data_IF_592135885282
#
_entry.id   IF_592135885282
#
_cell.length_a   1.000
_cell.length_b   1.000
_cell.length_c   1.000
_cell.angle_alpha   90.00
_cell.angle_beta   90.00
_cell.angle_gamma   90.00
#
_symmetry.space_group_name_H-M   'P 1'
#
loop_
_entity.id
_entity.type
_entity.pdbx_description
1 polymer ?
#
# COMPACT_ATOMS: atom_id res chain seq x y z
N UNK A 1 -27.31 9.85 -12.43
CA UNK A 1 -26.65 9.10 -11.98
C UNK A 1 -27.43 9.57 -10.43
N UNK A 2 -27.94 8.22 -9.78
CA UNK A 2 -28.61 8.19 -8.56
C UNK A 2 -27.10 9.00 -7.71
N UNK A 3 -27.55 10.05 -6.82
CA UNK A 3 -26.20 10.81 -5.90
C UNK A 3 -26.67 9.94 -4.72
N UNK A 4 -24.90 9.45 -4.44
CA UNK A 4 -24.43 9.09 -3.79
C UNK A 4 -24.38 9.82 -2.30
N UNK A 5 -24.61 10.18 -1.07
CA UNK A 5 -24.32 10.37 -0.25
C UNK A 5 -22.77 9.97 0.59
N UNK A 6 -21.88 10.96 0.66
CA UNK A 6 -20.89 10.55 1.54
C UNK A 6 -20.52 11.43 2.36
N UNK A 7 -20.16 10.69 4.23
CA UNK A 7 -19.81 11.57 4.94
C UNK A 7 -18.48 11.45 5.34
N UNK A 8 -17.25 12.36 5.70
CA UNK A 8 -16.50 12.11 6.44
C UNK A 8 -15.84 12.06 7.63
N UNK A 9 -15.43 11.62 8.76
CA UNK A 9 -15.49 11.93 9.98
C UNK A 9 -13.64 10.91 9.96
N UNK A 10 -12.81 11.93 11.16
CA UNK A 10 -11.97 10.64 11.91
C UNK A 10 -12.19 10.87 12.99
N UNK A 11 -13.45 10.90 13.43
CA UNK A 11 -14.34 11.02 14.72
C UNK A 11 -15.11 9.33 14.68
N UNK A 12 -14.48 8.68 15.93
CA UNK A 12 -15.27 7.10 15.81
C UNK A 12 -16.67 7.15 16.69
N UNK A 13 -17.14 8.39 17.96
CA UNK A 13 -18.20 8.37 18.09
C UNK A 13 -19.18 9.20 16.90
N UNK A 14 -18.75 9.98 15.98
CA UNK A 14 -19.79 10.30 15.04
C UNK A 14 -19.51 9.16 13.95
N UNK A 15 -18.84 8.38 13.60
CA UNK A 15 -18.85 7.62 12.66
C UNK A 15 -19.80 6.11 12.95
N UNK A 16 -20.21 6.12 14.31
CA UNK A 16 -20.76 5.31 14.97
C UNK A 16 -22.26 5.57 14.80
N UNK A 17 -22.63 6.69 15.00
CA UNK A 17 -23.84 7.82 15.02
C UNK A 17 -24.44 7.70 13.16
N UNK A 18 -23.15 7.98 12.74
CA UNK A 18 -23.62 7.76 11.18
C UNK A 18 -24.15 6.65 10.49
N UNK A 19 -23.21 5.44 11.26
CA UNK A 19 -23.54 4.45 10.74
C UNK A 19 -25.10 3.79 11.60
N UNK A 20 -25.46 4.15 12.94
CA UNK A 20 -26.99 4.31 13.47
C UNK A 20 -28.00 4.69 12.72
N UNK A 21 -27.32 5.87 11.93
CA UNK A 21 -28.56 6.89 10.97
C UNK A 21 -28.33 6.04 9.30
N UNK A 22 -27.91 4.78 9.14
CA UNK A 22 -27.84 3.96 7.88
C UNK A 22 -27.05 4.05 7.00
N UNK A 23 -25.74 4.97 7.69
CA UNK A 23 -25.01 4.95 6.40
C UNK A 23 -24.27 3.72 6.68
N UNK A 24 -23.50 3.65 5.38
CA UNK A 24 -22.64 2.18 5.75
C UNK A 24 -21.25 2.53 5.58
N UNK A 25 -20.03 2.20 6.83
CA UNK A 25 -19.09 2.40 7.07
C UNK A 25 -18.13 1.73 5.88
N UNK A 26 -17.43 2.42 5.61
CA UNK A 26 -16.46 1.93 4.44
C UNK A 26 -15.13 2.03 5.17
N UNK A 27 -14.06 1.11 5.33
CA UNK A 27 -12.79 1.45 6.18
C UNK A 27 -12.84 2.17 7.17
N UNK A 28 -13.51 2.32 8.20
CA UNK A 28 -13.66 3.02 8.86
C UNK A 28 -13.28 2.35 10.45
N UNK A 29 -11.37 2.51 10.41
CA UNK A 29 -10.86 2.10 11.18
C UNK A 29 -10.23 3.50 12.26
N UNK A 30 -10.14 3.37 13.18
CA UNK A 30 -10.04 4.62 14.31
C UNK A 30 -8.75 4.41 15.13
N UNK A 31 -7.91 3.66 14.51
CA UNK A 31 -6.54 2.74 15.91
C UNK A 31 -6.79 2.17 16.62
N UNK A 32 -6.58 2.92 18.02
CA UNK A 32 -6.96 2.47 18.82
C UNK A 32 -8.24 2.49 19.59
N UNK A 33 -9.58 2.96 18.69
CA UNK A 33 -10.69 2.66 18.97
C UNK A 33 -11.24 1.24 18.30
N UNK A 34 -10.51 1.13 17.13
CA UNK A 34 -10.87 -0.08 16.47
C UNK A 34 -11.72 0.24 15.19
N UNK A 35 -12.19 -0.76 14.77
CA UNK A 35 -13.25 -0.10 13.51
C UNK A 35 -14.46 -0.17 13.96
N UNK A 36 -15.15 0.95 13.04
CA UNK A 36 -16.93 0.89 12.71
C UNK A 36 -17.34 -0.03 11.81
N UNK A 37 -18.06 -1.11 11.98
CA UNK A 37 -18.60 -2.06 11.21
C UNK A 37 -20.06 -1.63 11.07
N UNK A 38 -20.59 -1.80 9.62
CA UNK A 38 -22.17 -1.99 9.55
C UNK A 38 -22.50 -3.44 9.18
N UNK A 39 -23.64 -3.26 8.43
CA UNK A 39 -24.15 -4.88 8.06
C UNK A 39 -23.47 -5.39 6.93
N UNK A 40 -22.46 -4.64 6.20
CA UNK A 40 -21.41 -5.31 5.73
C UNK A 40 -20.28 -5.63 5.54
N UNK A 41 -19.82 -4.98 7.20
CA UNK A 41 -18.61 -5.43 7.75
C UNK A 41 -17.57 -4.97 6.99
N UNK A 42 -17.88 -3.33 6.42
CA UNK A 42 -16.29 -3.40 5.13
C UNK A 42 -15.33 -3.07 5.90
N UNK A 43 -14.41 -3.09 6.46
CA UNK A 43 -13.08 -2.77 6.86
C UNK A 43 -12.21 -4.78 7.20
N UNK A 44 -10.91 -3.68 6.91
CA UNK A 44 -9.71 -4.53 7.00
C UNK A 44 -8.58 -4.38 7.86
N UNK A 45 -9.17 -3.05 8.41
CA UNK A 45 -7.68 -2.58 9.53
C UNK A 45 -7.08 -3.47 10.86
N UNK A 46 -6.82 -3.09 11.46
CA UNK A 46 -6.69 -3.77 13.03
C UNK A 46 -6.63 -4.57 13.22
N UNK A 47 -7.83 -4.85 14.03
CA UNK A 47 -8.18 -5.92 14.72
C UNK A 47 -9.10 -6.62 13.27
N UNK A 48 -9.39 -5.96 12.20
CA UNK A 48 -10.31 -6.80 11.07
C UNK A 48 -9.21 -6.93 9.46
N UNK A 49 -7.70 -7.20 10.06
CA UNK A 49 -6.86 -7.29 9.14
C UNK A 49 -6.74 -8.66 9.02
N UNK A 50 -7.70 -9.55 9.36
CA UNK A 50 -8.18 -11.15 8.83
C UNK A 50 -8.97 -10.73 7.63
N UNK A 51 -9.30 -10.11 7.32
CA UNK A 51 -10.40 -9.56 5.96
C UNK A 51 -9.82 -9.60 4.96
N UNK A 52 -10.79 -9.97 3.88
CA UNK A 52 -10.28 -9.12 2.11
C UNK A 52 -10.26 -7.80 2.45
N UNK A 53 -9.81 -7.23 1.65
CA UNK A 53 -9.89 -5.88 1.01
C UNK A 53 -11.22 -5.30 1.09
N UNK A 54 -12.11 -4.34 1.19
CA UNK A 54 -13.34 -3.88 0.95
C UNK A 54 -13.51 -3.94 -0.58
N UNK A 55 -13.26 -3.80 -1.54
CA UNK A 55 -13.28 -3.50 -2.80
C UNK A 55 -13.70 -4.97 -3.39
N UNK A 56 -12.40 -5.77 -3.28
CA UNK A 56 -12.58 -7.04 -3.62
C UNK A 56 -14.44 -8.05 -3.53
N UNK A 57 -14.21 -7.69 -1.96
CA UNK A 57 -16.08 -7.86 -1.48
C UNK A 57 -16.68 -7.70 -1.81
N UNK A 58 -17.00 -5.59 -2.07
CA UNK A 58 -17.34 -5.01 -2.78
C UNK A 58 -18.36 -5.90 -4.42
N UNK A 59 -17.04 -6.06 -4.98
CA UNK A 59 -17.15 -6.18 -6.48
C UNK A 59 -17.75 -7.68 -6.88
N UNK A 60 -17.37 -8.51 -6.20
CA UNK A 60 -17.58 -10.48 -6.03
C UNK A 60 -18.66 -10.39 -5.37
N UNK A 61 -19.11 -10.10 -3.90
CA UNK A 61 -20.21 -10.51 -3.30
C UNK A 61 -21.24 -10.06 -3.00
N UNK A 62 -20.88 -8.10 -2.96
CA UNK A 62 -21.99 -7.31 -2.39
C UNK A 62 -22.20 -6.57 -3.74
N UNK A 63 -22.33 -7.01 -4.85
CA UNK A 63 -22.49 -5.22 -6.00
C UNK A 63 -23.98 -5.08 -6.23
N UNK A 64 -24.30 -4.01 -5.91
CA UNK A 64 -25.51 -2.80 -6.16
C UNK A 64 -26.28 -3.19 -4.45
N UNK A 65 -25.53 -3.68 -3.61
CA UNK A 65 -26.22 -4.16 -2.21
C UNK A 65 -27.13 -2.50 -1.74
N UNK A 66 -26.26 -1.65 -1.87
CA UNK A 66 -26.30 -0.34 -1.74
C UNK A 66 -27.16 0.30 -2.59
N UNK A 67 -27.65 -0.15 -4.16
CA UNK A 67 -27.97 0.99 -5.09
C UNK A 67 -29.16 1.53 -4.72
N UNK A 68 -30.19 1.65 -3.62
CA UNK A 68 -31.43 1.74 -3.37
C UNK A 68 -31.19 2.77 -2.35
N UNK A 69 -30.23 2.73 -1.73
CA UNK A 69 -29.76 3.87 -0.48
C UNK A 69 -28.32 4.22 -0.36
N UNK A 70 -27.63 4.62 -1.61
CA UNK A 70 -26.40 4.98 -1.39
C UNK A 70 -25.60 5.85 -0.64
N UNK A 71 -25.64 5.69 0.74
CA UNK A 71 -25.21 6.14 2.04
C UNK A 71 -23.84 5.94 2.85
N UNK A 72 -22.85 6.53 2.85
CA UNK A 72 -21.70 5.55 3.29
C UNK A 72 -21.25 6.80 4.08
N UNK A 73 -20.48 6.04 5.50
CA UNK A 73 -19.47 7.30 6.04
C UNK A 73 -17.71 6.60 5.89
N UNK A 74 -16.88 7.56 5.38
CA UNK A 74 -15.53 7.18 5.00
C UNK A 74 -14.86 7.64 5.77
N UNK A 75 -13.43 7.51 6.55
CA UNK A 75 -12.19 7.85 7.03
C UNK A 75 -11.28 7.96 6.42
N UNK A 76 -10.16 8.19 6.60
CA UNK A 76 -9.17 8.22 5.81
C UNK A 76 -8.50 9.13 4.45
N UNK A 77 -8.06 8.99 3.72
CA UNK A 77 -7.88 8.85 2.27
C UNK A 77 -8.75 8.18 1.19
N UNK A 78 -9.21 8.93 0.20
CA UNK A 78 -9.72 8.32 -1.00
C UNK A 78 -8.77 7.61 -1.78
N UNK A 79 -8.57 6.10 -1.23
CA UNK A 79 -7.82 5.36 -2.08
C UNK A 79 -8.55 4.79 -3.38
N UNK A 80 -7.86 3.78 -3.43
CA UNK A 80 -8.92 2.58 -4.89
C UNK A 80 -9.69 1.72 -3.93
N UNK A 81 -9.73 1.25 -2.88
CA UNK A 81 -9.90 0.00 -2.42
C UNK A 81 -11.31 0.63 -2.00
N UNK A 82 -11.31 1.17 -1.24
CA UNK A 82 -12.51 2.28 -0.67
C UNK A 82 -13.61 2.92 -1.51
N UNK A 83 -12.57 3.63 -2.45
CA UNK A 83 -13.56 4.25 -3.65
C UNK A 83 -14.00 3.21 -4.96
N UNK A 84 -13.25 1.88 -5.13
CA UNK A 84 -14.13 0.76 -5.93
C UNK A 84 -15.03 0.32 -5.27
N UNK A 85 -15.08 0.53 -4.04
CA UNK A 85 -15.74 0.01 -2.56
C UNK A 85 -17.44 0.10 -3.16
N UNK A 86 -17.14 1.64 -2.71
CA UNK A 86 -18.41 2.82 -2.73
C UNK A 86 -18.91 2.84 -4.31
N UNK A 87 -18.14 2.73 -5.21
CA UNK A 87 -18.61 2.44 -6.71
C UNK A 87 -19.24 1.05 -6.66
N UNK A 88 -18.91 0.15 -6.35
CA UNK A 88 -19.91 -1.24 -6.93
C UNK A 88 -20.87 -1.24 -5.86
N UNK A 89 -20.76 -0.99 -4.99
CA UNK A 89 -21.80 -1.04 -3.94
C UNK A 89 -23.23 0.16 -4.07
N UNK A 90 -22.64 0.80 -4.76
CA UNK A 90 -23.56 1.94 -5.12
C UNK A 90 -24.52 1.25 -6.66
N UNK A 91 -23.45 0.43 -7.44
CA UNK A 91 -23.87 0.18 -8.42
C UNK A 91 -23.88 1.14 -9.57
N UNK A 92 -22.61 2.07 -9.32
CA UNK A 92 -22.70 3.47 -10.17
C UNK A 92 -22.21 3.03 -11.67
N UNK A 93 -21.46 1.95 -11.85
CA UNK A 93 -20.89 1.43 -13.44
C UNK A 93 -21.78 0.16 -13.64
N UNK A 94 -22.03 -0.60 -14.81
CA UNK A 94 -22.57 -1.85 -14.65
C UNK A 94 -21.39 -2.64 -14.91
N UNK A 95 -21.94 -3.88 -13.81
CA UNK A 95 -21.08 -4.83 -13.37
C UNK A 95 -19.83 -5.39 -14.36
N UNK A 96 -20.31 -5.37 -15.27
CA UNK A 96 -19.40 -5.86 -16.89
C UNK A 96 -17.92 -4.73 -16.95
N UNK A 97 -18.14 -3.34 -16.25
CA UNK A 97 -17.64 -2.45 -16.46
C UNK A 97 -15.86 -2.56 -15.29
N UNK A 98 -16.29 -3.50 -14.30
CA UNK A 98 -15.27 -4.10 -13.41
C UNK A 98 -14.53 -4.86 -13.66
N UNK A 99 -13.70 -5.16 -14.44
CA UNK A 99 -12.77 -6.16 -14.68
C UNK A 99 -12.55 -7.38 -13.47
N UNK A 100 -12.38 -8.17 -13.00
CA UNK A 100 -12.30 -9.17 -12.36
C UNK A 100 -10.35 -9.44 -12.02
N UNK A 101 -9.67 -8.92 -13.14
CA UNK A 101 -8.44 -8.35 -13.06
C UNK A 101 -7.92 -7.16 -12.20
N UNK A 102 -9.15 -6.31 -12.23
CA UNK A 102 -8.53 -4.96 -11.50
C UNK A 102 -8.73 -5.00 -10.31
N UNK A 103 -10.05 -5.41 -10.01
CA UNK A 103 -10.58 -5.38 -8.31
C UNK A 103 -9.59 -6.55 -7.92
N UNK A 104 -8.92 -7.65 -8.39
CA UNK A 104 -8.26 -8.39 -7.84
C UNK A 104 -6.95 -7.61 -7.59
N UNK A 105 -6.17 -6.81 -8.51
CA UNK A 105 -5.34 -6.14 -8.19
C UNK A 105 -5.28 -4.85 -7.29
N UNK A 106 -6.21 -3.99 -7.19
CA UNK A 106 -6.38 -3.06 -6.31
C UNK A 106 -6.61 -3.81 -4.69
N UNK A 107 -7.16 -5.02 -4.44
CA UNK A 107 -7.31 -5.77 -3.19
C UNK A 107 -5.56 -6.42 -2.74
N UNK A 108 -4.88 -6.90 -3.86
CA UNK A 108 -3.68 -7.05 -3.69
C UNK A 108 -2.48 -6.26 -3.60
N UNK A 109 -2.67 -4.65 -4.35
CA UNK A 109 -2.11 -3.64 -3.77
C UNK A 109 -1.97 -3.11 -2.53
N UNK A 110 -3.55 -3.05 -1.83
CA UNK A 110 -4.20 -2.00 -0.98
C UNK A 110 -3.26 -2.91 0.12
N UNK A 111 -3.49 -4.57 0.46
CA UNK A 111 -2.87 -5.56 1.11
C UNK A 111 -1.53 -5.76 1.60
N UNK A 112 -0.87 -5.84 0.18
CA UNK A 112 0.32 -6.44 0.18
C UNK A 112 1.36 -5.16 -1.05
N UNK A 113 1.55 -4.08 -1.58
CA UNK A 113 1.69 -3.42 -2.16
C UNK A 113 3.26 -3.52 -3.17
N UNK A 114 4.24 -4.37 -1.99
CA UNK A 114 5.65 -3.94 -2.09
C UNK A 114 5.86 -5.15 -3.05
N UNK A 115 6.82 -4.50 -3.71
CA UNK A 115 7.38 -5.00 -5.18
C UNK A 115 7.02 -5.43 -6.14
N UNK A 116 5.75 -4.82 -6.10
CA UNK A 116 4.88 -5.23 -7.79
C UNK A 116 4.90 -4.00 -8.84
N UNK A 117 5.35 -4.45 -9.99
CA UNK A 117 5.03 -3.65 -11.17
C UNK A 117 4.02 -2.96 -11.51
N UNK A 118 3.31 -1.89 -11.15
CA UNK A 118 2.54 -2.35 -11.16
C UNK A 118 1.82 -1.16 -12.76
N UNK A 119 2.57 -1.04 -13.54
CA UNK A 119 2.99 -1.00 -14.93
C UNK A 119 2.88 -1.68 -15.93
N UNK A 120 3.18 -3.61 -15.08
CA UNK A 120 3.39 -4.11 -15.96
C UNK A 120 2.22 -4.76 -16.60
N UNK A 121 0.68 -4.08 -16.35
CA UNK A 121 -0.37 -4.60 -16.54
C UNK A 121 -1.41 -3.50 -17.10
N UNK A 122 -2.05 -3.79 -18.30
CA UNK A 122 -3.14 -2.53 -18.19
C UNK A 122 -3.96 -2.17 -16.83
N UNK A 123 -4.26 -2.96 -16.35
CA UNK A 123 -5.50 -2.76 -15.04
C UNK A 123 -4.34 -1.99 -13.97
N UNK A 124 -2.77 -2.11 -13.72
CA UNK A 124 -1.92 -1.49 -13.13
C UNK A 124 -1.96 -0.27 -13.70
N UNK A 125 -2.01 0.25 -15.40
CA UNK A 125 -1.74 1.38 -15.58
C UNK A 125 -3.20 1.98 -14.63
N UNK A 126 -4.32 1.25 -14.93
CA UNK A 126 -5.37 2.43 -14.56
C UNK A 126 -5.26 2.07 -13.13
N UNK A 127 -4.75 1.55 -11.81
CA UNK A 127 -4.35 1.98 -10.88
C UNK A 127 -3.51 2.93 -10.48
N UNK A 128 -2.18 2.80 -11.18
CA UNK A 128 -1.52 3.93 -11.16
C UNK A 128 -2.19 5.59 -11.50
N UNK A 129 -3.14 5.56 -12.83
CA UNK A 129 -3.92 6.71 -12.64
C UNK A 129 -4.32 7.49 -11.89
N UNK A 130 -5.42 6.22 -10.90
CA UNK A 130 -5.70 6.35 -10.12
C UNK A 130 -5.09 7.12 -8.91
N UNK A 131 -4.35 6.23 -8.64
CA UNK A 131 -3.07 6.72 -7.33
C UNK A 131 -2.73 8.45 -7.49
N UNK A 132 -2.26 8.20 -9.20
CA UNK A 132 -2.05 9.58 -9.37
C UNK A 132 -2.73 11.14 -9.55
N UNK A 133 -4.11 10.63 -8.95
CA UNK A 133 -5.23 11.88 -9.00
C UNK A 133 -4.77 12.99 -8.53
N UNK A 134 -4.62 14.29 -8.94
CA UNK A 134 -4.27 15.57 -7.88
C UNK A 134 -5.88 15.36 -7.15
N UNK A 135 -5.45 15.95 -5.88
CA UNK A 135 -6.67 16.61 -4.89
C UNK A 135 -7.78 15.85 -4.44
N UNK A 136 -7.21 14.32 -3.89
CA UNK A 136 -7.90 13.52 -3.33
C UNK A 136 -8.01 13.65 -1.74
N UNK A 137 -8.66 14.69 -1.06
CA UNK A 137 -7.90 15.22 0.08
C UNK A 137 -9.07 14.83 0.95
N UNK A 138 -8.69 14.35 2.25
CA UNK A 138 -9.24 13.69 3.55
C UNK A 138 -10.49 14.84 3.67
N UNK A 139 -11.93 13.94 2.85
CA UNK A 139 -13.23 14.77 3.06
C UNK A 139 -13.98 14.31 2.03
N UNK A 140 -15.23 14.51 2.42
CA UNK A 140 -16.58 13.90 1.69
C UNK A 140 -16.30 14.18 0.07
N UNK A 141 -15.77 15.85 0.04
CA UNK A 141 -15.94 16.29 -1.50
C UNK A 141 -14.80 15.31 -2.02
N UNK A 142 -13.43 15.01 -1.38
CA UNK A 142 -12.53 13.91 -1.93
C UNK A 142 -12.99 12.85 -2.41
N UNK A 143 -13.64 12.05 -1.23
CA UNK A 143 -13.77 10.99 -1.88
C UNK A 143 -14.99 10.70 -3.16
N UNK A 144 -16.03 12.24 -2.86
CA UNK A 144 -17.30 12.57 -4.22
C UNK A 144 -16.37 12.55 -5.54
N UNK A 145 -15.22 13.45 -5.16
CA UNK A 145 -14.30 13.58 -6.35
C UNK A 145 -13.74 12.16 -7.00
N UNK A 146 -12.75 11.15 -6.21
CA UNK A 146 -12.02 9.60 -6.24
C UNK A 146 -13.72 9.26 -7.07
N UNK A 147 -14.39 8.99 -6.08
CA UNK A 147 -15.96 7.71 -6.94
C UNK A 147 -16.30 8.53 -8.43
N UNK A 148 -16.20 9.85 -8.72
CA UNK A 148 -16.23 10.29 -9.98
C UNK A 148 -15.06 9.47 -11.19
N UNK A 149 -13.96 9.80 -10.90
CA UNK A 149 -13.16 9.56 -11.10
C UNK A 149 -12.77 8.43 -11.53
N UNK A 150 -13.14 7.20 -10.44
CA UNK A 150 -13.01 5.37 -10.62
C UNK A 150 -14.19 5.63 -11.63
N UNK A 151 -15.31 5.83 -11.41
CA UNK A 151 -16.59 5.83 -12.35
C UNK A 151 -16.30 6.36 -13.69
N UNK A 152 -15.60 6.88 -14.02
CA UNK A 152 -15.06 7.87 -15.15
C UNK A 152 -14.26 6.68 -15.92
N UNK A 153 -13.10 5.70 -14.99
CA UNK A 153 -11.91 5.04 -15.43
C UNK A 153 -12.55 3.95 -16.21
N UNK A 154 -13.49 3.68 -14.89
CA UNK A 154 -14.23 1.92 -15.17
C UNK A 154 -14.82 2.27 -16.57
N UNK A 155 -15.68 3.37 -16.96
CA UNK A 155 -16.74 3.32 -18.36
C UNK A 155 -15.53 3.63 -19.38
N UNK A 156 -14.80 4.71 -19.52
CA UNK A 156 -14.11 5.01 -20.40
C UNK A 156 -12.81 4.71 -20.62
N UNK A 157 -12.42 4.13 -19.63
CA UNK A 157 -10.80 3.46 -19.73
C UNK A 157 -9.57 4.75 -19.95
N UNK A 158 -8.27 4.27 -19.87
CA UNK A 158 -7.90 5.70 -20.08
C UNK A 158 -6.88 6.07 -21.74
N UNK A 159 -7.21 7.02 -21.50
CA UNK A 159 -6.76 8.15 -23.48
C UNK A 159 -5.85 7.85 -23.64
N UNK A 160 -4.86 7.71 -24.58
CA UNK A 160 -3.19 7.84 -24.99
C UNK A 160 -2.31 8.57 -23.89
N UNK A 161 -3.06 9.54 -23.93
CA UNK A 161 -2.59 11.15 -23.26
C UNK A 161 -2.83 10.54 -21.60
N UNK A 162 -3.51 9.92 -21.16
CA UNK A 162 -3.76 9.28 -19.95
C UNK A 162 -2.63 8.78 -19.51
N UNK A 163 -1.93 7.27 -20.46
CA UNK A 163 -1.18 6.75 -20.19
C UNK A 163 0.22 7.10 -20.15
N UNK A 164 0.68 7.79 -21.03
CA UNK A 164 1.82 8.50 -21.58
C UNK A 164 2.17 9.24 -20.28
N UNK A 165 1.10 10.34 -19.30
CA UNK A 165 1.59 10.87 -18.16
C UNK A 165 1.40 10.23 -17.25
N UNK A 166 0.83 8.62 -16.96
CA UNK A 166 0.88 7.74 -15.77
C UNK A 166 2.44 7.28 -16.21
N UNK A 167 2.96 7.06 -17.41
CA UNK A 167 4.26 6.45 -17.25
C UNK A 167 5.63 7.23 -17.11
N UNK A 168 5.13 8.81 -17.27
CA UNK A 168 6.00 9.26 -17.48
C UNK A 168 6.12 9.76 -15.91
N UNK A 169 5.02 10.27 -15.18
CA UNK A 169 5.70 9.87 -13.83
C UNK A 169 5.75 9.17 -12.97
N UNK A 170 5.16 8.08 -13.26
CA UNK A 170 5.89 6.67 -12.77
C UNK A 170 7.67 6.69 -13.03
N UNK A 171 8.46 6.67 -14.28
CA UNK A 171 9.17 7.18 -14.36
C UNK A 171 10.02 7.88 -13.57
N UNK A 172 9.42 8.96 -13.15
CA UNK A 172 10.14 10.19 -12.85
C UNK A 172 10.10 9.55 -11.23
N UNK A 173 9.42 9.17 -10.77
CA UNK A 173 9.04 8.36 -9.50
C UNK A 173 10.00 7.17 -8.82
N UNK A 174 10.65 6.10 -10.47
CA UNK A 174 11.62 5.03 -10.48
C UNK A 174 12.96 5.79 -10.04
N UNK A 175 13.00 6.69 -10.83
CA UNK A 175 14.68 7.53 -10.91
C UNK A 175 14.54 8.09 -9.28
N UNK A 176 13.59 8.85 -8.51
CA UNK A 176 14.16 9.38 -7.91
C UNK A 176 14.07 8.29 -6.59
N UNK A 177 13.10 7.75 -7.02
CA UNK A 177 13.63 6.72 -5.93
C UNK A 177 15.04 6.47 -5.44
N UNK A 178 15.58 5.82 -6.31
CA UNK A 178 16.82 5.60 -6.92
C UNK A 178 17.83 6.67 -6.31
N UNK A 179 17.95 7.76 -6.64
CA UNK A 179 18.56 9.03 -5.82
C UNK A 179 18.21 9.34 -4.82
N UNK A 180 17.41 8.55 -3.43
CA UNK A 180 17.50 8.39 -2.51
C UNK A 180 18.67 7.27 -1.74
N UNK A 181 19.42 6.60 -2.63
CA UNK A 181 19.97 5.21 -1.91
C UNK A 181 21.18 5.92 -1.41
N UNK A 182 21.35 5.37 -0.16
CA UNK A 182 22.38 5.78 0.82
C UNK A 182 23.71 5.52 1.02
N UNK A 183 23.07 3.66 0.66
CA UNK A 183 24.31 2.58 1.10
C UNK A 183 23.65 1.10 0.66
N UNK A 184 24.21 0.16 0.13
CA UNK A 184 23.88 -0.75 0.07
C UNK A 184 25.26 -1.54 0.86
N UNK A 185 24.83 -2.55 1.48
CA UNK A 185 25.74 -3.29 2.63
C UNK A 185 25.95 -5.02 2.03
N UNK A 186 26.72 -5.60 1.88
CA UNK A 186 27.09 -6.81 1.81
C UNK A 186 26.43 -7.48 3.20
N UNK A 187 26.61 -8.49 3.47
CA UNK A 187 26.23 -9.38 5.13
C UNK A 187 27.59 -9.13 5.84
N UNK A 188 28.35 -8.90 5.40
CA UNK A 188 30.13 -8.63 6.03
C UNK A 188 29.82 -7.05 6.75
N UNK A 189 28.88 -6.45 6.44
CA UNK A 189 28.87 -4.39 6.68
C UNK A 189 29.11 -4.14 5.67
N UNK A 190 30.26 -5.06 4.57
CA UNK A 190 31.12 -3.93 3.58
C UNK A 190 29.91 -3.59 2.07
N UNK A 191 30.15 -1.95 2.74
CA UNK A 191 29.87 -1.10 1.66
C UNK A 191 30.06 -1.90 -0.58
N UNK A 192 28.77 -1.82 -0.75
CA UNK A 192 28.94 -2.51 -2.32
C UNK A 192 28.40 -0.94 -3.19
N UNK A 193 28.52 -1.65 -4.18
CA UNK A 193 28.42 -0.16 -5.64
C UNK A 193 27.33 -0.80 -5.93
N UNK A 194 26.32 0.19 -5.71
CA UNK A 194 24.80 -0.07 -6.86
C UNK A 194 25.16 -0.05 -8.43
N UNK A 195 24.26 -1.26 -9.02
CA UNK A 195 24.33 -0.91 -10.40
C UNK A 195 24.16 -0.30 -11.23
N UNK A 196 24.94 -0.02 -12.60
CA UNK A 196 25.16 1.02 -13.04
C UNK A 196 23.82 1.42 -13.58
N UNK A 197 22.38 -0.15 -14.24
CA UNK A 197 21.33 0.62 -14.78
C UNK A 197 20.39 -0.45 -14.00
N UNK A 198 20.01 -0.29 -12.71
CA UNK A 198 19.00 -0.54 -11.71
C UNK A 198 17.51 -1.22 -12.54
N UNK A 199 16.62 -0.04 -13.54
CA UNK A 199 15.96 -0.70 -13.76
C UNK A 199 15.54 -2.21 -15.19
N UNK A 200 17.05 -2.21 -15.41
CA UNK A 200 17.38 -3.63 -16.26
C UNK A 200 17.38 -4.79 -15.14
N UNK A 201 17.53 -4.75 -14.03
CA UNK A 201 17.48 -5.87 -13.52
C UNK A 201 15.78 -6.11 -12.65
N UNK A 202 15.33 -7.39 -13.18
CA UNK A 202 13.83 -7.90 -12.54
C UNK A 202 14.33 -8.08 -10.99
N UNK A 203 12.49 -7.41 -10.57
CA UNK A 203 12.47 -7.31 -8.48
C UNK A 203 13.05 -9.21 -8.66
N UNK A 204 13.70 -9.25 -7.62
CA UNK A 204 14.33 -10.48 -6.94
C UNK A 204 13.12 -10.77 -5.69
N UNK A 205 12.84 -12.04 -5.49
CA UNK A 205 11.93 -12.75 -5.19
C UNK A 205 12.22 -14.45 -4.54
N UNK A 206 11.82 -14.78 -3.29
CA UNK A 206 12.05 -16.09 -2.76
C UNK A 206 13.19 -16.53 -2.66
N UNK A 207 13.54 -17.84 -3.78
CA UNK A 207 14.91 -18.60 -4.01
C UNK A 207 15.68 -17.60 -4.53
N UNK A 208 15.46 -16.93 -5.62
CA UNK A 208 16.49 -16.07 -6.26
C UNK A 208 16.81 -14.51 -5.35
N UNK A 209 16.03 -13.81 -4.90
CA UNK A 209 16.33 -13.26 -3.54
C UNK A 209 17.39 -13.75 -2.47
N UNK A 210 17.29 -14.66 -1.79
CA UNK A 210 17.98 -15.61 -1.14
C UNK A 210 19.54 -15.92 -1.80
N UNK A 211 19.72 -16.18 -2.96
CA UNK A 211 20.87 -16.78 -3.62
C UNK A 211 21.90 -16.05 -3.87
N UNK A 212 21.79 -14.73 -3.33
CA UNK A 212 22.34 -13.42 -3.36
C UNK A 212 22.93 -13.09 -1.88
N UNK A 213 24.23 -13.22 -1.31
CA UNK A 213 24.70 -12.98 -0.31
C UNK A 213 23.83 -11.99 0.63
N UNK A 214 22.79 -12.39 1.63
CA UNK A 214 22.19 -11.07 2.11
C UNK A 214 22.15 -9.58 2.20
N UNK A 215 21.60 -8.55 1.00
CA UNK A 215 22.02 -7.26 0.53
C UNK A 215 20.70 -6.46 1.68
N UNK A 216 21.88 -5.44 2.13
CA UNK A 216 20.98 -4.62 3.16
C UNK A 216 20.94 -3.25 2.51
N UNK A 217 19.55 -3.16 1.85
CA UNK A 217 19.56 -1.34 0.70
C UNK A 217 19.42 -0.09 1.88
N UNK A 218 19.84 0.86 2.40
CA UNK A 218 19.48 1.82 3.33
C UNK A 218 19.11 2.94 2.16
N UNK A 219 17.98 3.21 2.43
CA UNK A 219 17.48 4.63 1.10
C UNK A 219 17.12 5.71 2.02
N UNK A 220 17.40 6.94 1.70
CA UNK A 220 16.36 8.21 2.47
C UNK A 220 15.25 8.14 1.39
N UNK A 221 13.86 8.16 1.51
CA UNK A 221 12.83 7.87 0.59
C UNK A 221 12.30 9.09 0.57
N UNK A 222 11.96 9.60 -0.81
CA UNK A 222 11.72 11.05 -1.13
C UNK A 222 10.13 10.62 -1.98
N UNK A 223 9.87 8.99 -2.02
CA UNK A 223 8.87 8.63 -2.60
C UNK A 223 8.60 7.00 -1.98
N UNK A 224 7.65 6.34 -2.50
CA UNK A 224 7.64 4.78 -2.32
C UNK A 224 8.41 4.25 -3.49
N UNK A 225 9.27 3.52 -3.08
CA UNK A 225 10.16 3.00 -4.08
C UNK A 225 10.61 1.39 -3.97
N UNK A 226 9.83 0.75 -3.32
CA UNK A 226 9.92 -0.33 -2.91
C UNK A 226 10.23 -1.64 -4.10
N UNK A 227 9.25 -1.52 -4.73
CA UNK A 227 9.47 -2.16 -6.53
C UNK A 227 10.65 -1.14 -7.24
N UNK A 228 11.42 -0.91 -6.82
CA UNK A 228 12.66 -0.10 -7.30
C UNK A 228 13.75 -0.96 -6.33
N UNK A 229 13.91 -0.58 -5.14
CA UNK A 229 15.05 -0.67 -4.45
C UNK A 229 14.93 -2.73 -4.38
N UNK A 230 13.55 -3.51 -4.52
CA UNK A 230 13.56 -4.51 -4.43
C UNK A 230 14.90 -5.67 -5.72
N UNK A 231 15.04 -4.60 -6.82
CA UNK A 231 15.86 -4.77 -7.94
C UNK A 231 17.28 -4.75 -7.22
N UNK A 232 17.61 -3.99 -6.01
CA UNK A 232 18.94 -3.93 -5.80
C UNK A 232 19.29 -5.05 -4.66
N UNK A 233 18.50 -4.90 -3.72
CA UNK A 233 18.61 -5.70 -2.18
C UNK A 233 17.41 -6.62 -2.05
N UNK A 234 17.48 -7.71 -1.55
CA UNK A 234 16.14 -8.45 -0.72
C UNK A 234 15.94 -7.65 0.65
N UNK A 235 16.56 -7.11 1.19
CA UNK A 235 16.11 -6.14 2.20
C UNK A 235 16.30 -4.89 2.42
N UNK A 236 15.35 -3.98 2.36
CA UNK A 236 15.38 -2.83 2.32
C UNK A 236 15.22 -2.19 3.93
N UNK A 237 15.64 -0.92 4.02
CA UNK A 237 15.44 -0.13 5.17
C UNK A 237 15.42 1.06 5.25
N UNK A 238 13.98 1.82 4.46
CA UNK A 238 13.84 3.04 4.16
C UNK A 238 13.56 3.98 4.98
N UNK A 239 14.17 5.37 4.90
CA UNK A 239 14.01 6.41 6.33
C UNK A 239 13.37 7.79 5.10
N UNK A 240 11.75 7.53 5.58
CA UNK A 240 10.90 9.00 5.02
C UNK A 240 11.14 9.99 6.30
N UNK A 241 12.09 10.98 5.54
CA UNK A 241 12.74 11.97 6.14
C UNK A 241 11.79 13.18 6.96
N UNK A 242 10.78 12.76 5.77
CA UNK A 242 9.25 14.27 6.41
C UNK A 242 8.56 13.60 7.56
N UNK A 243 8.23 12.54 7.02
CA UNK A 243 7.93 11.89 8.05
C UNK A 243 8.74 11.13 9.49
N UNK A 244 9.52 11.16 9.44
CA UNK A 244 10.95 10.61 10.74
C UNK A 244 10.57 9.18 11.34
N UNK A 245 10.52 7.94 10.13
CA UNK A 245 9.44 7.14 10.22
C UNK A 245 11.09 6.08 9.15
N UNK A 246 11.42 5.15 9.72
CA UNK A 246 12.02 3.81 8.97
C UNK A 246 10.75 2.87 8.87
N UNK A 247 10.92 2.28 7.64
CA UNK A 247 10.47 0.99 7.42
C UNK A 247 11.45 0.08 6.61
N UNK A 248 11.25 -0.89 7.55
CA UNK A 248 12.06 -2.27 6.79
C UNK A 248 11.25 -3.18 6.25
N UNK A 249 11.78 -4.14 4.73
CA UNK A 249 10.66 -5.05 4.35
C UNK A 249 11.79 -5.61 3.53
N UNK A 250 10.75 -7.15 3.25
CA UNK A 250 11.08 -7.58 1.38
C UNK A 250 10.32 -8.03 0.97
N UNK A 251 10.73 -8.47 -0.12
CA UNK A 251 9.62 -8.72 -1.61
C UNK A 251 8.87 -9.29 -1.17
N UNK A 252 8.85 -10.24 -0.47
CA UNK A 252 7.50 -11.19 0.35
C UNK A 252 8.02 -12.12 1.39
N UNK A 253 6.71 -12.43 1.61
CA UNK A 253 6.62 -13.27 2.94
C UNK A 253 8.18 -14.81 3.31
N UNK A 254 7.87 -15.30 1.59
CA UNK A 254 8.71 -15.93 1.09
C UNK A 254 10.30 -16.14 1.64
N UNK A 255 11.17 -14.68 0.86
CA UNK A 255 12.14 -14.13 1.14
C UNK A 255 12.51 -13.88 2.22
N UNK A 256 11.79 -13.25 3.10
CA UNK A 256 12.01 -12.80 4.55
C UNK A 256 11.91 -14.21 5.24
N UNK A 257 11.25 -15.02 5.36
CA UNK A 257 11.63 -16.27 5.96
C UNK A 257 12.88 -17.29 5.39
N UNK A 258 13.20 -16.75 3.74
CA UNK A 258 14.72 -17.31 3.76
C UNK A 258 15.83 -16.66 4.33
N UNK A 259 15.66 -15.83 4.55
CA UNK A 259 16.83 -14.59 5.17
C UNK A 259 16.09 -14.39 6.74
N UNK A 260 15.66 -14.15 7.22
CA UNK A 260 15.37 -14.45 8.74
C UNK A 260 14.59 -15.25 9.31
N UNK A 261 14.50 -16.37 9.06
CA UNK A 261 13.84 -17.79 9.49
C UNK A 261 12.12 -17.76 9.84
N UNK A 262 11.90 -18.53 10.07
CA UNK A 262 10.79 -19.25 10.00
C UNK A 262 9.66 -18.25 10.46
N UNK A 263 9.88 -17.40 11.08
CA UNK A 263 8.84 -16.02 11.42
C UNK A 263 9.03 -14.93 10.58
N UNK A 264 10.27 -14.85 9.34
CA UNK A 264 10.03 -13.61 8.54
C UNK A 264 10.70 -12.48 9.71
N UNK A 265 10.55 -11.11 9.07
CA UNK A 265 10.57 -10.22 10.10
C UNK A 265 9.95 -9.99 11.04
N UNK A 266 9.35 -11.31 11.36
CA UNK A 266 8.89 -11.23 13.29
C UNK A 266 10.08 -11.16 13.93
N UNK A 267 10.76 -12.44 13.74
CA UNK A 267 12.04 -12.21 14.54
C UNK A 267 12.97 -10.97 14.15
N UNK A 268 13.14 -10.42 13.94
CA UNK A 268 13.93 -8.55 13.49
C UNK A 268 13.29 -7.97 14.44
N UNK A 269 12.00 -7.43 14.65
CA UNK A 269 11.27 -7.16 15.47
C UNK A 269 11.13 -6.92 16.99
N UNK A 270 11.56 -8.23 17.49
CA UNK A 270 11.52 -8.67 18.46
C UNK A 270 13.41 -8.20 18.95
N UNK A 271 14.08 -8.36 17.88
CA UNK A 271 15.57 -7.75 18.09
C UNK A 271 15.60 -6.44 18.35
N UNK A 272 15.39 -5.72 17.39
CA UNK A 272 15.67 -4.33 17.55
C UNK A 272 14.53 -3.57 18.58
N UNK A 273 14.12 -4.30 19.17
CA UNK A 273 13.12 -4.17 20.30
C UNK A 273 11.86 -3.47 20.53
N UNK A 274 11.59 -2.35 21.62
CA UNK A 274 9.49 -2.54 22.22
C UNK A 274 9.97 -1.28 20.83
N UNK A 275 8.23 -1.43 20.59
CA UNK A 275 7.72 -0.67 19.40
C UNK A 275 8.28 -0.57 17.50
N UNK A 276 8.62 -2.04 17.63
CA UNK A 276 9.33 -2.22 15.92
C UNK A 276 7.91 -2.83 15.92
N UNK A 277 7.42 -2.90 14.73
CA UNK A 277 6.71 -4.03 14.72
C UNK A 277 6.12 -4.18 13.04
N UNK A 278 4.98 -5.12 12.75
CA UNK A 278 4.72 -5.18 11.16
C UNK A 278 4.71 -6.49 11.06
N UNK A 279 4.63 -7.07 9.96
CA UNK A 279 3.83 -7.94 9.22
C UNK A 279 5.42 -8.56 8.97
N UNK A 280 5.15 -10.29 8.39
CA UNK A 280 6.45 -10.97 8.43
C UNK A 280 7.34 -10.58 7.30
N UNK A 281 6.90 -9.89 6.17
CA UNK A 281 7.63 -9.13 5.41
C UNK A 281 7.87 -7.55 5.10
N UNK A 282 7.15 -6.74 5.63
CA UNK A 282 7.47 -5.61 6.36
C UNK A 282 6.51 -4.95 7.26
N UNK A 283 7.64 -4.06 8.19
CA UNK A 283 7.65 -3.09 9.47
C UNK A 283 7.93 -2.30 9.67
N UNK A 284 7.47 -1.60 10.75
CA UNK A 284 8.28 -0.15 10.98
C UNK A 284 8.61 0.37 12.00
N UNK A 285 9.75 1.17 12.35
CA UNK A 285 9.54 2.18 13.43
C UNK A 285 8.76 2.18 14.75
N UNK A 286 8.89 2.34 15.94
CA UNK A 286 8.02 2.76 16.88
C UNK A 286 7.43 4.15 16.50
N UNK A 287 5.72 4.01 16.89
CA UNK A 287 4.91 4.92 16.90
C UNK A 287 5.40 6.01 17.64
N UNK A 288 4.61 7.39 17.46
CA UNK A 288 5.09 8.47 18.29
C UNK A 288 6.50 8.76 18.80
N UNK A 289 7.41 8.11 18.23
CA UNK A 289 8.88 8.48 17.99
C UNK A 289 9.59 8.97 16.56
N UNK A 290 9.76 9.96 16.62
CA UNK A 290 10.89 10.30 15.42
C UNK A 290 12.14 9.73 14.90
N UNK A 291 12.25 8.91 13.99
CA UNK A 291 13.67 8.92 13.54
C UNK A 291 14.51 9.64 12.32
N UNK A 292 15.61 9.50 12.56
CA UNK A 292 16.89 9.99 11.75
C UNK A 292 17.32 8.89 10.82
N UNK A 293 18.00 9.52 9.82
CA UNK A 293 18.99 8.73 9.11
C UNK A 293 19.84 7.44 9.70
N UNK A 294 20.68 7.94 10.61
CA UNK A 294 21.21 7.31 11.60
C UNK A 294 20.67 6.12 12.09
N UNK A 295 19.12 6.20 12.78
CA UNK A 295 18.24 5.03 12.74
C UNK A 295 18.27 4.33 11.94
N UNK A 296 18.11 4.71 10.70
CA UNK A 296 17.94 3.37 9.58
C UNK A 296 19.33 2.78 9.43
N UNK A 297 20.36 3.99 9.49
CA UNK A 297 21.42 2.71 8.91
C UNK A 297 21.64 1.46 10.29
N UNK A 298 21.60 2.27 11.66
CA UNK A 298 22.39 1.67 12.68
C UNK A 298 20.64 0.45 12.37
N UNK A 299 20.06 0.54 12.11
CA UNK A 299 18.84 -0.84 11.70
C UNK A 299 19.10 -1.89 10.99
N UNK A 300 19.66 -1.39 9.77
CA UNK A 300 20.60 -1.84 8.71
C UNK A 300 21.64 -2.87 9.25
N UNK A 301 22.20 -1.78 10.10
CA UNK A 301 23.38 -2.92 10.44
C UNK A 301 22.80 -4.12 11.71
N UNK A 302 22.12 -3.65 12.41
CA UNK A 302 21.56 -4.59 13.58
C UNK A 302 20.55 -6.20 12.21
N UNK A 303 20.24 -5.67 11.21
CA UNK A 303 19.57 -6.69 10.41
C UNK A 303 20.91 -7.31 9.71
N UNK A 304 21.87 -7.47 9.68
CA UNK A 304 22.95 -7.72 9.02
C UNK A 304 23.35 -8.90 10.15
N UNK A 305 23.37 -8.44 10.80
CA UNK A 305 23.87 -9.59 12.31
C UNK A 305 22.30 -10.73 12.32
N UNK A 306 21.44 -10.56 11.72
CA UNK A 306 19.92 -11.77 11.53
C UNK A 306 19.93 -12.45 10.55
N UNK A 307 20.82 -12.32 9.72
CA UNK A 307 20.65 -13.38 8.36
C UNK A 307 20.79 -14.43 8.65
N UNK A 308 20.20 -14.95 8.28
CA UNK A 308 20.39 -16.67 8.15
C UNK A 308 21.10 -17.53 7.02
N UNK A 309 21.13 -16.79 5.91
CA UNK A 309 21.84 -17.51 4.76
C UNK A 309 23.03 -17.25 4.83
#
# INVERSE_FOLDING_TARGET
MQSVEIRFTNDFDEARRLRDAGFEPIECAFGQHGSVLGPLALDHHGEESHREGVAIRACRDLYAERAADPRFVVTGTPDADATLAIVALAGLVPRTAIPTSFHELVDAYDVDPIGRDLLATPEGEMLAWFNQQPHLGQSAKGFQTAVAAMCRLLRDGLTATDRERVRKSDLHRRRKALDGVVALLARDGRALDVAAEPFALPVRRGELAAADPGRVLVVQSAVWGFDQWYRLAPVVVSFAARAGRVTVGCPDVDTARRLFGAEGLNHAWRALGHGWGGRESIGGSPRGARQGLADARATAEALLDLLMV
#
